data_IF_227632833622
#
_entry.id   IF_227632833622
#
_cell.length_a   1.000
_cell.length_b   1.000
_cell.length_c   1.000
_cell.angle_alpha   90.00
_cell.angle_beta   90.00
_cell.angle_gamma   90.00
#
_symmetry.space_group_name_H-M   'P 1'
#
loop_
_entity.id
_entity.type
_entity.pdbx_description
1 polymer ?
#
# COMPACT_ATOMS: atom_id res chain seq x y z
N UNK A 1 -34.54 -81.69 -5.38
CA UNK A 1 -33.01 -82.51 -6.16
C UNK A 1 -32.11 -81.49 -5.24
N UNK A 2 -31.07 -81.77 -5.69
CA UNK A 2 -29.62 -81.51 -5.13
C UNK A 2 -29.10 -79.80 -4.25
N UNK A 3 -28.62 -80.31 -3.32
CA UNK A 3 -27.19 -80.53 -2.94
C UNK A 3 -26.07 -79.32 -2.85
N UNK A 4 -25.76 -78.86 -2.25
CA UNK A 4 -24.21 -78.45 -1.67
C UNK A 4 -23.20 -77.88 -2.31
N UNK A 5 -22.38 -76.60 -1.91
CA UNK A 5 -21.17 -76.85 -1.86
C UNK A 5 -19.97 -76.29 -2.96
N UNK A 6 -18.87 -75.49 -2.24
CA UNK A 6 -18.17 -74.43 -3.04
C UNK A 6 -18.37 -73.08 -3.33
N UNK A 7 -17.68 -71.91 -2.65
CA UNK A 7 -16.72 -71.31 -2.21
C UNK A 7 -15.28 -71.21 -3.37
N UNK A 8 -14.85 -69.99 -2.95
CA UNK A 8 -13.73 -69.00 -3.95
C UNK A 8 -15.03 -68.00 -4.57
N UNK A 9 -14.11 -66.89 -4.76
CA UNK A 9 -12.95 -66.02 -4.94
C UNK A 9 -13.26 -65.22 -6.18
N UNK A 10 -13.18 -64.33 -6.49
CA UNK A 10 -12.30 -63.00 -5.59
C UNK A 10 -12.80 -61.80 -6.61
N UNK A 11 -12.41 -60.22 -6.21
CA UNK A 11 -11.99 -59.51 -6.86
C UNK A 11 -12.89 -58.66 -7.69
N UNK A 12 -13.33 -57.51 -7.33
CA UNK A 12 -13.20 -56.12 -8.30
C UNK A 12 -13.52 -54.85 -7.24
N UNK A 13 -12.80 -53.86 -6.94
CA UNK A 13 -12.59 -52.50 -6.62
C UNK A 13 -14.06 -51.77 -6.61
N UNK A 14 -14.64 -51.21 -5.53
CA UNK A 14 -15.27 -49.97 -5.48
C UNK A 14 -14.38 -48.96 -5.76
N UNK A 15 -14.85 -48.07 -6.68
CA UNK A 15 -14.13 -46.70 -6.90
C UNK A 15 -14.50 -45.40 -5.92
N UNK A 16 -13.67 -45.72 -4.57
CA UNK A 16 -14.22 -44.58 -3.35
C UNK A 16 -13.19 -43.31 -3.85
N UNK A 17 -13.47 -42.64 -4.77
CA UNK A 17 -12.60 -41.29 -5.44
C UNK A 17 -12.33 -40.84 -4.87
N UNK A 18 -11.60 -40.47 -3.69
CA UNK A 18 -11.21 -39.54 -2.69
C UNK A 18 -10.33 -38.91 -3.29
N UNK A 19 -10.57 -37.58 -3.39
CA UNK A 19 -9.70 -36.49 -4.31
C UNK A 19 -9.32 -35.86 -3.40
N UNK A 20 -7.81 -36.06 -3.50
CA UNK A 20 -6.90 -35.63 -2.62
C UNK A 20 -6.59 -34.36 -3.39
N UNK A 21 -7.15 -33.15 -1.92
CA UNK A 21 -7.00 -31.61 -2.86
C UNK A 21 -5.47 -31.69 -2.61
N UNK A 22 -4.78 -31.12 -3.92
CA UNK A 22 -3.65 -30.65 -3.49
C UNK A 22 -3.39 -29.65 -2.26
N UNK A 23 -2.72 -29.10 -1.51
CA UNK A 23 -2.44 -28.27 -0.38
C UNK A 23 -1.58 -27.14 -0.95
N UNK A 24 -1.62 -26.75 -2.52
CA UNK A 24 -1.07 -25.61 -2.73
C UNK A 24 -0.64 -24.79 -1.71
N UNK A 25 0.88 -24.69 -1.43
CA UNK A 25 1.23 -23.34 -0.17
C UNK A 25 0.69 -22.36 -0.15
N UNK A 26 -0.09 -22.10 0.84
CA UNK A 26 -1.21 -20.49 0.71
C UNK A 26 -0.22 -19.33 0.74
N UNK A 27 0.08 -18.61 -0.79
CA UNK A 27 0.70 -17.53 -0.43
C UNK A 27 0.25 -16.28 0.44
N UNK A 28 0.68 -15.79 1.04
CA UNK A 28 0.29 -14.68 2.21
C UNK A 28 -1.02 -13.64 1.32
N UNK A 29 -2.09 -13.06 2.14
CA UNK A 29 -2.97 -12.63 1.12
C UNK A 29 -3.16 -10.87 1.40
N UNK A 30 -2.60 -10.58 0.51
CA UNK A 30 -2.65 -8.91 0.26
C UNK A 30 -3.20 -8.16 1.35
N UNK A 31 -3.75 -8.48 2.26
CA UNK A 31 -4.40 -8.34 3.49
C UNK A 31 -2.86 -8.33 4.75
N UNK A 32 -2.90 -9.64 4.62
CA UNK A 32 -1.73 -9.75 5.54
C UNK A 32 -0.04 -9.21 5.44
N UNK A 33 0.11 -9.12 3.70
CA UNK A 33 1.42 -8.51 3.00
C UNK A 33 0.90 -6.92 3.50
N UNK A 34 0.00 -6.00 3.71
CA UNK A 34 -0.27 -4.91 3.78
C UNK A 34 -0.08 -4.87 5.65
N UNK A 35 -0.47 -5.75 6.15
CA UNK A 35 -0.51 -5.83 7.71
C UNK A 35 1.01 -5.42 7.63
N UNK A 36 1.87 -6.76 7.44
CA UNK A 36 3.43 -6.35 7.77
C UNK A 36 3.75 -5.57 6.98
N UNK A 37 3.57 -5.01 6.04
CA UNK A 37 3.99 -3.56 5.56
C UNK A 37 3.86 -2.23 6.30
N UNK A 38 3.19 -2.26 7.33
CA UNK A 38 2.55 -1.48 8.42
C UNK A 38 3.21 -1.74 9.53
N UNK A 39 3.43 -2.70 9.49
CA UNK A 39 4.15 -3.72 10.81
C UNK A 39 5.37 -3.03 11.06
N UNK A 40 6.28 -3.48 10.35
CA UNK A 40 7.94 -3.67 9.74
C UNK A 40 8.06 -2.49 8.82
N UNK A 41 7.53 -1.54 8.73
CA UNK A 41 8.01 -0.21 8.02
C UNK A 41 9.67 0.40 8.57
N UNK A 42 9.69 0.81 9.90
CA UNK A 42 11.33 0.83 10.40
C UNK A 42 12.31 -0.10 10.08
N UNK A 43 11.90 -1.34 10.74
CA UNK A 43 12.87 -2.52 10.78
C UNK A 43 13.37 -2.51 9.08
N UNK A 44 12.50 -2.74 8.57
CA UNK A 44 12.69 -2.58 6.90
C UNK A 44 13.74 -1.84 5.89
N UNK A 45 13.87 -0.48 6.89
CA UNK A 45 14.52 0.49 6.40
C UNK A 45 15.91 0.47 7.16
N UNK A 46 16.13 -0.26 8.06
CA UNK A 46 17.28 -0.54 8.69
C UNK A 46 18.19 -1.82 8.15
N UNK A 47 17.54 -2.82 7.83
CA UNK A 47 17.49 -4.28 7.79
C UNK A 47 17.38 -5.29 5.85
N UNK A 48 16.73 -4.02 5.46
CA UNK A 48 16.07 -4.72 4.12
C UNK A 48 16.18 -3.73 3.13
N UNK A 49 16.84 -2.17 3.28
CA UNK A 49 16.56 -1.53 1.82
C UNK A 49 16.98 -1.57 0.95
N UNK A 50 18.00 -2.56 0.51
CA UNK A 50 18.42 -3.06 -1.12
C UNK A 50 17.00 -4.09 -1.48
N UNK A 51 16.36 -4.26 -1.07
CA UNK A 51 15.32 -5.18 -1.09
C UNK A 51 13.99 -4.55 -1.53
N UNK A 52 12.94 -5.17 -2.68
CA UNK A 52 12.23 -4.21 -3.78
C UNK A 52 10.51 -4.68 -2.60
N UNK A 53 9.85 -3.55 -2.03
CA UNK A 53 8.96 -3.73 -1.16
C UNK A 53 8.03 -4.50 -1.66
N UNK A 54 7.20 -5.50 -0.34
CA UNK A 54 5.80 -5.99 -0.84
C UNK A 54 5.93 -7.63 -1.77
N UNK A 55 7.18 -7.95 -2.06
CA UNK A 55 7.12 -8.94 -2.68
C UNK A 55 7.79 -10.49 -1.61
N UNK A 56 7.86 -11.34 -2.12
CA UNK A 56 8.55 -12.67 -1.15
C UNK A 56 9.80 -12.28 -0.84
N UNK A 57 10.64 -11.52 -1.48
CA UNK A 57 11.78 -11.35 -1.30
C UNK A 57 11.59 -10.33 -0.11
N UNK A 58 10.89 -9.40 0.03
CA UNK A 58 10.88 -8.42 1.20
C UNK A 58 10.52 -9.65 2.96
N UNK A 59 9.52 -10.41 2.28
CA UNK A 59 9.24 -11.01 3.51
C UNK A 59 10.72 -12.38 3.67
N UNK A 60 11.36 -13.24 3.21
CA UNK A 60 12.34 -13.20 3.01
C UNK A 60 13.85 -12.76 3.98
N UNK A 61 14.09 -11.61 3.21
CA UNK A 61 15.11 -10.53 4.34
C UNK A 61 14.53 -10.04 6.02
N UNK A 62 13.17 -10.19 6.02
CA UNK A 62 12.42 -10.02 7.19
C UNK A 62 12.70 -11.48 7.91
N UNK A 63 12.50 -12.55 7.33
CA UNK A 63 12.63 -13.70 8.11
C UNK A 63 14.17 -14.37 8.07
N UNK A 64 15.41 -13.62 7.63
CA UNK A 64 16.91 -13.75 7.72
C UNK A 64 17.32 -12.64 9.42
N UNK A 65 16.12 -11.80 8.93
CA UNK A 65 16.72 -10.95 10.57
C UNK A 65 15.76 -10.61 11.49
N UNK A 66 15.34 -11.62 11.59
CA UNK A 66 13.89 -12.19 12.60
C UNK A 66 14.24 -11.46 13.71
N UNK A 67 15.93 -12.17 14.47
CA UNK A 67 16.18 -11.31 15.71
C UNK A 67 16.56 -9.70 15.53
N UNK A 68 17.15 -9.15 14.97
CA UNK A 68 17.01 -7.72 14.97
C UNK A 68 16.22 -7.00 14.52
N UNK A 69 14.72 -7.58 14.12
CA UNK A 69 13.44 -6.66 14.12
C UNK A 69 12.55 -6.47 15.65
N UNK A 70 12.08 -5.17 15.56
CA UNK A 70 11.16 -5.13 16.33
C UNK A 70 10.34 -5.86 16.83
N UNK A 71 9.96 -6.29 18.03
CA UNK A 71 8.88 -7.07 18.44
C UNK A 71 7.13 -6.85 18.05
N UNK A 72 6.44 -6.12 17.10
CA UNK A 72 5.71 -5.79 16.72
C UNK A 72 5.63 -6.40 14.99
N UNK A 73 7.31 -6.12 14.48
CA UNK A 73 7.33 -6.69 13.58
C UNK A 73 7.23 -8.45 13.21
N UNK A 74 8.18 -8.83 14.12
CA UNK A 74 8.56 -10.63 14.52
C UNK A 74 7.25 -11.02 14.31
N UNK A 75 5.94 -10.04 15.20
CA UNK A 75 4.77 -10.85 15.43
C UNK A 75 4.02 -10.81 14.20
N UNK A 76 4.15 -9.74 13.31
CA UNK A 76 3.64 -9.93 12.14
C UNK A 76 4.22 -10.61 11.39
N UNK A 77 5.38 -10.75 10.92
CA UNK A 77 6.55 -11.93 10.42
C UNK A 77 6.19 -13.52 10.64
N UNK A 78 5.68 -13.73 12.20
CA UNK A 78 4.98 -15.26 12.30
C UNK A 78 4.12 -15.38 12.09
N UNK A 79 2.68 -14.69 12.16
CA UNK A 79 1.52 -14.76 12.08
C UNK A 79 1.36 -14.88 10.49
N UNK A 80 2.33 -15.02 9.85
CA UNK A 80 2.37 -15.23 8.20
C UNK A 80 3.07 -15.92 7.43
N UNK A 81 4.11 -16.56 8.35
CA UNK A 81 4.49 -17.96 7.73
C UNK A 81 3.82 -19.01 8.24
N UNK A 82 3.90 -20.09 7.13
CA UNK A 82 2.98 -21.19 7.03
C UNK A 82 2.44 -21.59 8.17
N UNK A 83 1.68 -22.13 8.80
CA UNK A 83 1.58 -22.41 10.33
C UNK A 83 1.47 -24.20 9.90
N UNK A 84 3.12 -24.66 10.65
CA UNK A 84 2.62 -25.76 10.58
C UNK A 84 1.81 -26.06 11.88
N UNK A 85 1.28 -27.28 11.32
CA UNK A 85 -0.65 -27.89 11.28
C UNK A 85 -0.49 -27.77 13.19
N UNK A 86 -1.81 -27.31 14.26
CA UNK A 86 -1.54 -27.16 14.95
C UNK A 86 -1.93 -28.82 15.42
N UNK A 87 -1.00 -30.16 15.76
CA UNK A 87 -1.20 -31.21 16.18
C UNK A 87 -1.39 -30.77 17.51
N UNK A 88 -2.67 -31.13 18.32
CA UNK A 88 -3.02 -31.40 20.04
C UNK A 88 -4.59 -30.97 19.67
N UNK A 89 -5.01 -32.00 20.07
CA UNK A 89 -6.58 -31.92 20.14
C UNK A 89 -6.77 -30.99 21.57
N UNK A 90 -7.61 -30.36 21.56
CA UNK A 90 -8.41 -29.61 22.98
C UNK A 90 -8.48 -30.83 24.33
N UNK A 91 -8.12 -31.09 24.63
CA UNK A 91 -9.02 -31.64 26.11
C UNK A 91 -8.97 -30.75 27.33
N UNK A 92 -10.75 -30.97 27.77
CA UNK A 92 -11.46 -30.10 28.40
C UNK A 92 -10.54 -30.07 30.02
N UNK A 93 -10.70 -29.30 31.13
CA UNK A 93 -10.06 -29.20 32.69
C UNK A 93 -10.79 -29.94 33.70
N UNK A 94 -10.00 -30.02 34.49
CA UNK A 94 -10.68 -30.53 35.87
C UNK A 94 -10.80 -31.87 36.70
N UNK A 95 -10.93 -32.18 37.62
CA UNK A 95 -10.51 -31.21 39.24
C UNK A 95 -9.34 -31.66 39.94
N UNK A 96 -9.56 -32.38 41.76
CA UNK A 96 -8.11 -32.17 42.02
C UNK A 96 -8.23 -33.45 43.21
N UNK A 97 -6.92 -33.78 43.84
CA UNK A 97 -6.93 -33.88 44.95
C UNK A 97 -5.64 -33.85 45.67
N UNK A 98 -5.41 -34.15 46.97
CA UNK A 98 -4.42 -32.94 47.67
C UNK A 98 -3.42 -34.18 48.56
N UNK A 99 -2.46 -33.29 48.99
CA UNK A 99 -1.17 -33.78 50.05
C UNK A 99 -1.39 -34.95 50.90
N UNK A 100 -0.48 -35.32 51.49
CA UNK A 100 0.62 -34.77 52.15
C UNK A 100 1.91 -34.51 52.27
N UNK A 101 2.95 -33.75 53.52
CA UNK A 101 4.44 -33.81 53.35
C UNK A 101 4.60 -33.94 54.49
N UNK A 102 6.11 -34.56 54.95
CA UNK A 102 6.96 -33.98 55.50
C UNK A 102 7.94 -33.72 54.74
N UNK A 103 9.28 -32.83 55.25
CA UNK A 103 10.11 -32.42 56.61
C UNK A 103 11.02 -31.58 55.39
N UNK A 104 11.20 -29.92 55.90
CA UNK A 104 11.98 -29.60 56.84
C UNK A 104 13.43 -30.63 57.34
N UNK A 105 14.77 -29.26 57.86
CA UNK A 105 14.68 -28.48 57.77
C UNK A 105 15.15 -26.88 56.74
N UNK A 106 16.16 -25.82 56.89
CA UNK A 106 16.39 -25.05 58.11
C UNK A 106 16.86 -23.56 57.41
N UNK A 107 17.59 -22.61 58.10
CA UNK A 107 17.89 -21.46 57.49
C UNK A 107 19.23 -20.91 57.88
N UNK A 108 20.02 -19.54 57.77
CA UNK A 108 19.61 -18.62 58.53
C UNK A 108 19.69 -17.43 57.58
N UNK A 109 19.07 -16.37 57.57
CA UNK A 109 19.34 -15.08 57.00
C UNK A 109 19.99 -13.47 57.98
N UNK A 110 20.17 -12.51 57.61
CA UNK A 110 18.96 -11.11 57.89
C UNK A 110 18.87 -10.08 56.96
N UNK A 111 17.92 -9.46 57.18
CA UNK A 111 17.33 -8.22 56.24
C UNK A 111 17.94 -7.49 57.36
N UNK A 112 17.80 -6.03 56.70
CA UNK A 112 16.83 -5.41 57.02
C UNK A 112 16.58 -4.16 55.88
N UNK A 113 15.60 -3.43 55.28
CA UNK A 113 14.41 -3.03 55.66
C UNK A 113 13.93 -2.02 54.51
N UNK A 114 12.74 -1.45 54.28
CA UNK A 114 11.92 -0.41 53.55
C UNK A 114 10.95 0.58 54.07
N UNK A 115 11.03 1.34 53.10
CA UNK A 115 9.75 2.63 52.89
C UNK A 115 9.42 3.19 51.99
N UNK A 116 8.38 3.63 51.46
CA UNK A 116 7.26 4.35 52.06
C UNK A 116 6.50 4.07 50.82
N UNK A 117 5.18 4.74 51.35
CA UNK A 117 3.91 4.96 50.52
C UNK A 117 3.31 6.49 50.83
N UNK A 118 2.52 7.29 50.43
CA UNK A 118 0.96 7.00 49.58
C UNK A 118 0.21 7.79 48.40
N UNK A 119 -0.42 7.71 48.05
CA UNK A 119 -1.11 8.31 46.91
C UNK A 119 -2.09 9.72 46.99
N UNK A 120 -2.54 10.52 45.91
CA UNK A 120 -3.54 10.60 45.77
C UNK A 120 -4.42 11.18 44.32
N UNK A 121 -5.71 11.12 44.83
CA UNK A 121 -6.60 11.40 43.22
C UNK A 121 -7.54 12.49 43.28
N UNK A 122 -8.26 13.12 42.73
CA UNK A 122 -9.52 13.19 41.98
C UNK A 122 -9.25 13.28 40.32
N UNK A 123 -10.67 13.09 39.99
CA UNK A 123 -11.71 12.99 39.56
C UNK A 123 -11.80 14.99 38.38
N UNK A 124 -11.82 15.10 37.28
CA UNK A 124 -13.05 14.38 36.14
C UNK A 124 -14.11 15.52 36.46
N UNK A 125 -14.14 16.50 35.28
CA UNK A 125 -15.29 16.93 35.09
C UNK A 125 -15.21 17.12 33.29
N UNK A 126 -16.69 17.43 32.63
CA UNK A 126 -16.94 17.56 31.80
C UNK A 126 -16.77 18.64 31.01
N UNK A 127 -16.37 18.41 29.44
CA UNK A 127 -17.07 19.61 28.69
C UNK A 127 -16.76 19.24 27.21
N UNK A 128 -17.33 19.71 26.30
CA UNK A 128 -17.35 20.06 24.34
C UNK A 128 -17.30 21.50 24.74
N UNK A 129 -17.27 22.03 23.67
CA UNK A 129 -17.64 22.15 22.85
C UNK A 129 -17.18 22.17 21.12
N UNK A 130 -18.06 22.26 20.60
CA UNK A 130 -18.18 22.56 18.52
C UNK A 130 -17.04 22.89 18.22
N UNK A 131 -16.67 21.91 17.37
CA UNK A 131 -15.49 22.27 16.04
C UNK A 131 -16.80 23.03 14.85
N UNK A 132 -15.87 24.56 15.50
CA UNK A 132 -17.00 25.84 14.47
C UNK A 132 -15.82 25.99 13.54
N UNK A 133 -15.73 25.27 12.15
CA UNK A 133 -15.20 25.44 10.85
C UNK A 133 -15.60 27.40 11.26
N UNK A 134 -14.70 27.89 10.87
CA UNK A 134 -14.05 29.51 10.09
C UNK A 134 -12.87 29.63 9.29
N UNK A 135 -13.33 30.15 7.79
CA UNK A 135 -12.29 30.36 6.98
C UNK A 135 -12.17 31.65 7.22
N UNK A 136 -10.70 31.51 6.39
CA UNK A 136 -9.94 32.96 6.53
C UNK A 136 -9.22 33.68 7.16
N UNK A 137 -8.04 34.23 6.90
CA UNK A 137 -6.94 34.35 5.88
C UNK A 137 -5.76 34.79 6.28
N UNK A 138 -4.38 34.33 5.46
CA UNK A 138 -3.28 35.24 5.48
C UNK A 138 -2.34 34.85 6.45
N UNK A 139 -1.37 34.58 6.02
CA UNK A 139 0.28 34.66 6.25
C UNK A 139 1.41 33.82 5.26
N UNK A 140 2.13 34.81 4.66
CA UNK A 140 2.97 33.90 4.08
C UNK A 140 4.32 33.62 4.71
N UNK A 141 4.94 32.40 4.81
CA UNK A 141 6.04 32.13 5.17
C UNK A 141 6.64 31.39 3.78
N UNK A 142 8.07 30.69 4.14
CA UNK A 142 8.63 30.52 2.94
C UNK A 142 8.49 29.27 2.38
N UNK A 143 7.57 28.84 1.24
CA UNK A 143 6.94 27.87 0.90
C UNK A 143 6.94 26.30 0.33
N UNK A 144 7.31 25.82 1.62
CA UNK A 144 7.47 24.40 1.70
C UNK A 144 6.11 23.60 0.50
N UNK A 145 6.42 23.42 -0.27
CA UNK A 145 5.26 22.56 -1.62
C UNK A 145 4.47 21.76 -0.81
N UNK A 146 3.09 21.72 -1.08
CA UNK A 146 1.94 21.48 -0.07
C UNK A 146 2.34 19.48 -0.47
N UNK A 147 1.68 18.49 0.37
CA UNK A 147 1.71 17.21 -0.37
C UNK A 147 0.97 17.39 -1.56
N UNK A 148 0.33 17.92 -2.19
CA UNK A 148 -0.45 17.69 -3.49
C UNK A 148 0.45 18.19 -4.54
N UNK A 149 1.25 19.66 -4.46
CA UNK A 149 2.62 20.45 -5.40
C UNK A 149 3.67 18.64 -5.09
N UNK A 150 3.63 18.57 -4.21
CA UNK A 150 4.70 17.41 -4.24
C UNK A 150 4.43 16.24 -5.09
N UNK A 151 3.21 15.93 -5.14
CA UNK A 151 3.07 14.92 -5.98
C UNK A 151 2.94 15.24 -7.46
N UNK A 152 2.10 16.89 -7.90
CA UNK A 152 2.41 17.45 -9.34
C UNK A 152 3.69 17.27 -9.63
N UNK A 153 4.48 17.66 -8.70
CA UNK A 153 6.49 17.27 -9.40
C UNK A 153 6.95 15.97 -9.80
N UNK A 154 6.16 15.08 -9.10
CA UNK A 154 6.55 13.98 -8.94
C UNK A 154 6.25 12.97 -10.23
N UNK A 155 4.88 13.21 -10.71
CA UNK A 155 4.10 12.98 -12.00
C UNK A 155 4.98 13.73 -13.12
N UNK A 156 4.83 14.78 -13.03
CA UNK A 156 5.70 15.83 -14.40
C UNK A 156 6.65 15.15 -14.57
N UNK A 157 8.01 15.42 -13.58
CA UNK A 157 9.23 14.88 -13.25
C UNK A 157 9.96 13.61 -13.59
N UNK A 158 9.17 12.75 -13.79
CA UNK A 158 9.28 11.22 -13.53
C UNK A 158 10.33 10.50 -14.42
N UNK A 159 10.37 11.13 -16.13
CA UNK A 159 11.19 10.71 -17.21
C UNK A 159 12.62 11.15 -16.61
N UNK A 160 12.83 12.50 -16.27
CA UNK A 160 13.62 13.38 -16.36
C UNK A 160 14.28 13.11 -14.73
N UNK A 161 13.96 12.47 -13.71
CA UNK A 161 14.54 12.28 -12.44
C UNK A 161 15.14 10.94 -12.79
N UNK A 162 14.80 9.99 -13.63
CA UNK A 162 15.26 8.85 -13.95
C UNK A 162 16.53 9.24 -14.71
N UNK A 163 16.72 10.21 -15.44
CA UNK A 163 17.86 10.65 -16.54
C UNK A 163 19.21 11.22 -15.97
N UNK A 164 18.25 12.30 -14.76
CA UNK A 164 19.09 13.30 -14.24
C UNK A 164 19.45 13.12 -12.81
N UNK A 165 18.63 12.36 -12.08
CA UNK A 165 18.99 12.32 -10.54
C UNK A 165 18.53 11.01 -9.78
N UNK A 166 18.85 9.51 -10.64
CA UNK A 166 18.49 8.68 -10.05
C UNK A 166 19.02 7.77 -9.06
N UNK A 167 20.40 8.58 -8.40
CA UNK A 167 20.74 8.00 -7.62
C UNK A 167 20.25 9.17 -6.16
N UNK A 168 19.03 9.47 -6.13
CA UNK A 168 18.77 10.31 -5.06
C UNK A 168 17.23 9.99 -4.71
N UNK A 169 16.77 9.86 -3.33
CA UNK A 169 15.51 8.72 -2.85
C UNK A 169 14.01 10.19 -3.56
N UNK A 170 13.08 9.64 -4.44
CA UNK A 170 12.17 10.66 -4.71
C UNK A 170 11.42 10.99 -3.96
N UNK A 171 11.18 12.11 -3.93
CA UNK A 171 10.27 12.86 -3.08
C UNK A 171 11.48 14.20 -2.06
N UNK A 172 10.71 14.81 -1.33
CA UNK A 172 11.45 15.71 0.05
C UNK A 172 12.41 16.99 -0.99
N UNK A 173 13.24 17.57 -0.07
CA UNK A 173 13.81 18.40 -0.52
C UNK A 173 15.09 18.09 -1.32
N UNK A 174 15.86 16.84 -1.22
CA UNK A 174 16.90 16.43 -2.04
C UNK A 174 16.62 16.55 -3.47
N UNK A 175 15.86 15.33 -3.48
CA UNK A 175 15.11 15.73 -5.28
C UNK A 175 15.24 17.08 -6.04
N UNK A 176 13.78 17.62 -5.60
CA UNK A 176 13.77 18.65 -5.68
C UNK A 176 14.72 19.82 -6.44
N UNK A 177 16.06 19.35 -4.72
CA UNK A 177 17.34 20.61 -5.26
C UNK A 177 17.84 20.36 -6.59
N UNK A 178 18.35 18.37 -6.94
CA UNK A 178 18.78 17.44 -8.12
C UNK A 178 17.88 18.40 -9.15
N UNK A 179 16.49 18.20 -9.38
CA UNK A 179 15.87 18.80 -10.21
C UNK A 179 16.51 20.30 -10.85
N UNK A 180 16.01 21.58 -9.48
CA UNK A 180 16.54 22.53 -10.04
C UNK A 180 18.08 23.10 -10.52
N UNK A 181 18.68 22.02 -10.09
CA UNK A 181 20.03 21.99 -10.73
C UNK A 181 20.26 21.18 -11.85
N UNK A 182 19.51 20.84 -12.72
CA UNK A 182 19.43 20.31 -13.93
C UNK A 182 18.55 20.56 -14.68
N UNK A 183 17.89 22.01 -14.42
CA UNK A 183 16.67 22.72 -15.39
C UNK A 183 17.02 22.69 -16.51
N UNK A 184 17.91 23.18 -16.96
CA UNK A 184 18.26 22.67 -18.37
C UNK A 184 18.19 21.47 -19.35
N UNK A 185 18.15 20.89 -18.38
CA UNK A 185 18.31 19.53 -19.45
C UNK A 185 16.53 18.71 -18.83
N UNK A 186 16.09 18.78 -18.55
CA UNK A 186 14.51 18.68 -17.99
C UNK A 186 13.58 18.94 -19.18
N UNK A 187 12.56 17.91 -19.03
CA UNK A 187 11.18 18.46 -19.52
C UNK A 187 10.83 19.97 -19.76
N UNK A 188 10.07 20.25 -20.46
CA UNK A 188 9.29 21.79 -20.53
C UNK A 188 8.24 21.62 -19.08
N UNK A 189 7.60 20.48 -19.28
CA UNK A 189 6.63 19.92 -18.19
C UNK A 189 7.33 20.17 -16.69
N UNK A 190 8.28 18.94 -16.63
CA UNK A 190 9.03 19.01 -15.24
C UNK A 190 9.57 20.66 -15.03
N UNK A 191 10.19 21.36 -15.69
CA UNK A 191 10.87 22.68 -15.38
C UNK A 191 9.41 23.47 -14.83
N UNK A 192 8.20 23.34 -15.86
CA UNK A 192 6.78 24.16 -14.79
C UNK A 192 6.69 23.72 -14.02
N UNK A 193 6.29 21.82 -13.74
CA UNK A 193 5.89 21.98 -12.22
C UNK A 193 7.03 22.28 -11.08
N UNK A 194 8.19 22.71 -11.36
CA UNK A 194 9.42 22.83 -10.20
C UNK A 194 9.23 24.34 -10.08
N UNK A 195 9.16 24.81 -11.10
CA UNK A 195 8.98 26.32 -11.35
C UNK A 195 7.36 26.83 -10.14
N UNK A 196 6.35 26.13 -10.48
CA UNK A 196 5.22 26.48 -9.83
C UNK A 196 5.32 26.57 -8.57
N UNK A 197 6.30 25.38 -8.23
CA UNK A 197 6.40 24.63 -6.59
C UNK A 197 7.58 25.62 -6.01
N UNK A 198 8.02 26.93 -7.02
CA UNK A 198 9.33 27.31 -6.21
C UNK A 198 8.79 28.89 -6.37
N UNK A 199 7.48 29.33 -6.33
CA UNK A 199 6.55 30.44 -5.60
C UNK A 199 6.39 31.40 -7.31
N UNK A 200 6.53 30.62 -8.76
CA UNK A 200 5.83 31.42 -9.72
C UNK A 200 4.61 30.95 -10.10
N UNK A 201 3.51 31.53 -9.68
CA UNK A 201 1.60 31.17 -9.86
C UNK A 201 1.36 31.61 -10.74
N UNK A 202 2.23 31.06 -12.18
CA UNK A 202 1.76 31.27 -13.01
C UNK A 202 0.25 30.37 -13.13
N UNK A 203 -1.17 30.43 -13.71
CA UNK A 203 -2.36 29.85 -13.35
C UNK A 203 -2.31 28.38 -15.13
N UNK A 204 -3.16 28.23 -15.24
CA UNK A 204 -3.23 27.27 -16.43
C UNK A 204 -3.20 28.13 -17.79
N UNK A 205 -2.13 28.22 -18.31
CA UNK A 205 -1.42 28.82 -20.04
C UNK A 205 -2.68 28.26 -20.82
N UNK A 206 -3.65 28.58 -20.66
CA UNK A 206 -4.13 27.87 -22.35
C UNK A 206 -3.36 28.70 -23.47
N UNK A 207 -2.38 27.72 -23.90
CA UNK A 207 -1.78 28.75 -24.67
C UNK A 207 -1.12 27.91 -25.79
N UNK A 208 -2.12 26.92 -26.77
CA UNK A 208 -1.65 26.70 -27.94
C UNK A 208 -1.07 28.09 -28.94
N UNK A 209 -0.06 27.79 -29.03
CA UNK A 209 0.80 28.65 -29.83
C UNK A 209 0.88 28.13 -31.34
N UNK A 210 0.29 28.38 -32.15
CA UNK A 210 0.47 27.95 -33.87
C UNK A 210 1.67 28.07 -34.12
N UNK A 211 2.44 26.99 -33.95
CA UNK A 211 3.95 27.32 -35.32
C UNK A 211 3.84 27.49 -36.57
N UNK A 212 3.80 28.52 -37.05
CA UNK A 212 4.21 28.46 -38.03
C UNK A 212 4.61 28.01 -38.90
N UNK A 213 4.49 27.18 -40.05
CA UNK A 213 5.61 25.98 -40.29
C UNK A 213 5.23 26.64 -41.84
N UNK A 214 6.39 27.20 -42.81
CA UNK A 214 6.22 27.29 -44.20
C UNK A 214 6.10 25.95 -44.64
N UNK A 215 6.18 25.50 -45.76
CA UNK A 215 6.12 24.29 -46.46
C UNK A 215 7.62 23.98 -47.43
N UNK A 216 8.00 23.30 -46.35
CA UNK A 216 9.59 22.35 -46.58
C UNK A 216 8.86 20.77 -47.19
N UNK A 217 8.64 20.66 -48.57
CA UNK A 217 8.31 19.58 -49.09
C UNK A 217 9.10 18.39 -48.71
N UNK A 218 7.53 17.58 -48.00
CA UNK A 218 8.02 16.60 -47.18
C UNK A 218 7.86 14.86 -47.87
N UNK A 219 8.53 14.05 -47.63
CA UNK A 219 8.14 12.79 -48.62
C UNK A 219 6.44 12.22 -48.34
N UNK A 220 6.35 11.40 -48.66
CA UNK A 220 5.28 10.87 -48.92
C UNK A 220 5.10 9.89 -47.26
N UNK A 221 4.13 10.47 -46.68
CA UNK A 221 4.04 9.84 -45.27
C UNK A 221 3.37 8.65 -45.29
N UNK A 222 3.32 7.05 -45.47
CA UNK A 222 3.00 6.01 -45.07
C UNK A 222 1.53 5.95 -43.53
N UNK A 223 0.59 6.24 -43.86
CA UNK A 223 -0.87 5.93 -43.07
C UNK A 223 -0.05 5.15 -41.74
N UNK A 224 -0.29 6.11 -40.71
CA UNK A 224 0.15 5.43 -39.88
C UNK A 224 -1.47 4.69 -38.68
N UNK A 225 -1.86 3.77 -39.07
CA UNK A 225 -2.35 2.70 -38.76
C UNK A 225 -2.94 2.75 -37.13
N UNK A 226 -3.07 3.53 -36.76
CA UNK A 226 -3.70 3.36 -35.01
C UNK A 226 -4.15 2.27 -34.28
N UNK A 227 -3.29 1.68 -34.29
CA UNK A 227 -3.83 -0.21 -33.63
C UNK A 227 -4.59 0.54 -32.45
N UNK A 228 -6.22 -0.43 -32.18
CA UNK A 228 -6.79 -0.25 -31.23
C UNK A 228 -6.17 -1.15 -29.99
N UNK A 229 -6.19 0.12 -28.99
CA UNK A 229 -5.83 0.22 -27.77
C UNK A 229 -6.55 -0.92 -27.13
N UNK A 230 -5.58 -1.33 -26.00
CA UNK A 230 -5.66 -2.46 -25.68
C UNK A 230 -6.73 -2.36 -24.15
N UNK A 231 -7.44 -3.28 -23.58
CA UNK A 231 -8.28 -2.94 -22.76
C UNK A 231 -7.34 -2.63 -21.22
N UNK A 232 -6.75 -3.08 -21.03
CA UNK A 232 -5.15 -3.18 -19.89
C UNK A 232 -4.51 -1.37 -20.27
N UNK A 233 -4.58 -0.72 -21.45
CA UNK A 233 -3.79 0.14 -22.21
C UNK A 233 -5.01 1.71 -21.76
N UNK A 234 -6.40 1.35 -21.79
CA UNK A 234 -7.29 2.00 -21.73
C UNK A 234 -7.74 2.68 -19.82
N UNK A 235 -7.38 0.90 -19.31
CA UNK A 235 -7.81 1.83 -18.09
C UNK A 235 -6.67 2.14 -17.30
N UNK A 236 -5.52 1.73 -17.93
CA UNK A 236 -4.68 2.62 -17.41
C UNK A 236 -4.26 4.22 -17.88
N UNK A 237 -4.83 4.78 -19.02
CA UNK A 237 -5.05 5.97 -19.31
C UNK A 237 -6.16 6.47 -18.61
N UNK A 238 -7.37 6.08 -18.65
CA UNK A 238 -8.64 6.69 -17.38
C UNK A 238 -8.29 6.86 -15.94
N UNK A 239 -6.88 5.77 -15.18
CA UNK A 239 -6.69 5.80 -14.19
C UNK A 239 -5.58 7.42 -13.74
N UNK A 240 -5.27 7.56 -15.17
CA UNK A 240 -4.11 8.31 -15.02
C UNK A 240 -4.64 10.03 -15.23
N UNK A 241 -5.55 9.95 -16.13
CA UNK A 241 -6.43 10.97 -16.67
C UNK A 241 -7.23 11.83 -15.49
N UNK A 242 -8.11 10.56 -14.74
CA UNK A 242 -9.06 10.72 -13.54
C UNK A 242 -8.57 10.33 -12.54
N UNK A 243 -6.81 9.93 -12.37
CA UNK A 243 -6.52 9.63 -10.55
C UNK A 243 -6.04 10.59 -9.98
N UNK A 244 -6.41 12.01 -10.39
CA UNK A 244 -6.91 12.97 -9.50
C UNK A 244 -8.17 13.01 -8.68
N UNK A 245 -9.40 13.67 -9.87
CA UNK A 245 -10.50 14.15 -9.48
C UNK A 245 -11.29 12.64 -9.05
N UNK A 246 -11.12 10.97 -9.41
CA UNK A 246 -11.24 9.81 -8.07
C UNK A 246 -11.10 10.08 -6.57
N UNK A 247 -9.89 10.92 -6.39
CA UNK A 247 -9.70 10.96 -4.83
C UNK A 247 -9.66 12.62 -4.13
N UNK A 248 -10.68 13.49 -4.74
CA UNK A 248 -10.85 14.37 -4.60
C UNK A 248 -12.71 14.71 -4.87
N UNK A 249 -13.52 13.53 -5.47
CA UNK A 249 -14.53 14.22 -5.70
C UNK A 249 -15.83 12.83 -5.74
N UNK A 250 -14.73 11.83 -5.26
CA UNK A 250 -15.21 9.98 -5.05
C UNK A 250 -14.38 9.32 -4.65
N UNK A 251 -13.35 9.85 -3.31
CA UNK A 251 -13.03 9.23 -2.56
C UNK A 251 -12.94 8.38 -1.81
N UNK A 252 -14.74 8.30 -1.12
CA UNK A 252 -15.04 7.29 -0.34
C UNK A 252 -16.01 6.45 -1.15
N UNK A 253 -15.84 6.81 -2.28
CA UNK A 253 -17.09 5.22 -3.20
C UNK A 253 -15.62 3.80 -3.11
N UNK A 254 -16.64 2.81 -2.48
CA UNK A 254 -15.93 1.69 -2.48
C UNK A 254 -15.76 1.19 -3.67
N UNK A 255 -14.33 0.40 -3.84
CA UNK A 255 -13.72 0.34 -5.12
C UNK A 255 -14.23 -1.06 -5.75
N UNK A 256 -14.39 -1.22 -6.80
CA UNK A 256 -14.83 -2.26 -7.84
C UNK A 256 -16.34 -2.08 -8.56
N UNK A 257 -16.74 -2.99 -9.19
CA UNK A 257 -18.03 -2.53 -9.77
C UNK A 257 -18.30 -1.87 -10.40
N UNK A 258 -17.69 -0.81 -11.38
CA UNK A 258 -18.04 0.13 -11.73
C UNK A 258 -17.95 1.45 -11.23
N UNK A 259 -18.30 1.61 -9.77
CA UNK A 259 -18.96 2.74 -8.49
C UNK A 259 -18.17 4.02 -8.87
N UNK A 260 -17.32 3.71 -8.90
CA UNK A 260 -16.23 5.01 -9.28
C UNK A 260 -16.72 5.56 -10.83
N UNK A 261 -16.71 5.13 -11.36
CA UNK A 261 -17.06 5.59 -12.80
C UNK A 261 -18.16 6.05 -12.79
N UNK A 262 -19.53 5.46 -12.52
CA UNK A 262 -20.37 5.84 -11.89
C UNK A 262 -20.49 7.46 -11.06
N UNK A 263 -19.78 7.76 -10.22
CA UNK A 263 -19.37 8.65 -9.36
C UNK A 263 -18.88 10.00 -10.21
N UNK A 264 -17.53 9.76 -11.15
CA UNK A 264 -16.94 10.87 -12.27
C UNK A 264 -18.38 11.19 -12.65
N UNK A 265 -19.34 10.21 -13.73
CA UNK A 265 -20.35 10.72 -14.31
C UNK A 265 -20.95 11.46 -13.55
N UNK A 266 -21.15 11.51 -12.69
CA UNK A 266 -22.24 12.22 -11.89
C UNK A 266 -21.81 13.39 -11.43
N UNK A 267 -20.47 13.68 -11.26
CA UNK A 267 -19.17 14.86 -11.18
C UNK A 267 -19.03 15.12 -12.52
N UNK A 268 -19.32 15.15 -13.63
CA UNK A 268 -19.16 15.32 -15.13
C UNK A 268 -18.93 16.75 -15.09
N UNK A 269 -19.60 17.80 -14.45
CA UNK A 269 -19.36 19.17 -14.45
C UNK A 269 -18.07 19.71 -13.52
N UNK A 270 -17.73 18.91 -12.26
CA UNK A 270 -16.62 19.50 -11.67
C UNK A 270 -15.23 18.72 -12.05
N UNK A 271 -15.09 17.37 -12.97
CA UNK A 271 -14.21 17.13 -13.26
C UNK A 271 -13.07 17.79 -14.47
N UNK A 272 -11.42 17.33 -13.51
CA UNK A 272 -10.68 18.20 -14.84
C UNK A 272 -10.64 18.32 -16.13
N UNK A 273 -10.06 18.59 -16.94
CA UNK A 273 -10.67 19.10 -18.11
C UNK A 273 -10.03 17.79 -18.92
N UNK A 274 -9.08 17.19 -18.54
CA UNK A 274 -8.06 15.70 -18.43
C UNK A 274 -8.99 14.42 -18.17
N UNK A 275 -9.36 14.15 -17.35
CA UNK A 275 -10.29 13.02 -16.73
C UNK A 275 -11.74 13.52 -17.94
N UNK A 276 -12.55 14.72 -17.90
CA UNK A 276 -13.50 14.79 -18.63
C UNK A 276 -13.33 14.23 -20.36
N UNK A 277 -11.84 14.74 -20.99
CA UNK A 277 -11.89 14.51 -22.58
C UNK A 277 -11.33 12.90 -22.52
N UNK A 278 -10.91 12.21 -21.28
CA UNK A 278 -10.43 10.70 -21.53
C UNK A 278 -12.26 10.28 -21.20
N UNK A 279 -13.07 10.75 -20.75
CA UNK A 279 -14.53 9.77 -20.10
C UNK A 279 -15.33 10.32 -21.65
N UNK A 280 -15.11 11.67 -21.72
CA UNK A 280 -16.18 11.97 -23.47
C UNK A 280 -15.48 10.46 -24.35
N UNK A 281 -14.30 10.39 -24.62
CA UNK A 281 -14.14 9.28 -25.87
C UNK A 281 -14.48 7.66 -25.15
N UNK A 282 -15.26 7.57 -24.61
CA UNK A 282 -16.07 6.24 -23.83
C UNK A 282 -17.58 6.58 -23.71
N UNK A 283 -17.81 8.20 -23.77
CA UNK A 283 -19.49 8.23 -23.38
C UNK A 283 -20.25 8.19 -25.14
N UNK A 284 -19.79 7.01 -25.72
CA UNK A 284 -20.77 6.98 -26.57
C UNK A 284 -21.78 6.11 -26.72
#
# INVERSE_FOLDING_TARGET
MSKRTSVLATLTAALTFTAAVPAFAQAPTDAQRNAIRSACRSDYMAHCASVPPGGMEALQCLKKNMSSLSSGCQGAVRAVEPAAEPKAEAKPEAEPEAKPTPKAETKPEPAPAATTAPAEKPAAETAAPATKSTESPAASTPKKPSSAQAAAIRSACRSDYMAHCSSIPPGGAASLKCLKQNEAHLSANCRQAVNAAAGGSAGPAAGGAAVATSPGAAPAAAPMTLRPMRPREVIFVLRSACGADVRALCGDVPAGGGRVVQCLAGQAASLSPACRNVLASFAR
#
